data_IF_789881596941
#
_entry.id   IF_789881596941
#
_cell.length_a   1.000
_cell.length_b   1.000
_cell.length_c   1.000
_cell.angle_alpha   90.00
_cell.angle_beta   90.00
_cell.angle_gamma   90.00
#
_symmetry.space_group_name_H-M   'P 1'
#
loop_
_entity.id
_entity.type
_entity.pdbx_description
1 polymer ?
#
# COMPACT_ATOMS: atom_id res chain seq x y z
N UNK A 1 -41.30 15.17 -37.84
CA UNK A 1 -40.72 14.05 -38.26
C UNK A 1 -39.27 14.38 -36.76
N UNK A 2 -39.63 14.06 -35.86
CA UNK A 2 -38.63 14.41 -34.62
C UNK A 2 -37.43 13.22 -34.08
N UNK A 3 -36.90 13.11 -35.18
CA UNK A 3 -35.66 12.29 -34.42
C UNK A 3 -34.90 11.98 -32.95
N UNK A 4 -35.60 11.22 -32.40
CA UNK A 4 -34.73 11.23 -30.94
C UNK A 4 -33.12 11.00 -31.15
N UNK A 5 -32.53 11.44 -30.74
CA UNK A 5 -31.03 10.85 -30.62
C UNK A 5 -30.44 10.46 -29.11
N UNK A 6 -30.10 9.41 -28.82
CA UNK A 6 -30.05 8.97 -27.03
C UNK A 6 -28.83 9.38 -26.01
N UNK A 7 -29.33 9.25 -24.96
CA UNK A 7 -28.72 9.76 -23.83
C UNK A 7 -27.07 9.70 -23.77
N UNK A 8 -26.50 11.02 -23.22
CA UNK A 8 -25.09 10.94 -23.66
C UNK A 8 -24.15 10.26 -22.74
N UNK A 9 -22.72 10.37 -23.05
CA UNK A 9 -21.87 9.13 -22.62
C UNK A 9 -21.12 9.82 -21.46
N UNK A 10 -21.59 11.17 -20.60
CA UNK A 10 -21.06 12.47 -20.15
C UNK A 10 -21.63 12.10 -18.77
N UNK A 11 -22.56 10.91 -18.64
CA UNK A 11 -22.92 10.69 -17.08
C UNK A 11 -21.97 9.64 -16.54
N UNK A 12 -21.65 8.98 -16.52
CA UNK A 12 -20.63 7.79 -16.86
C UNK A 12 -19.58 8.54 -15.97
N UNK A 13 -18.69 9.74 -16.75
CA UNK A 13 -17.12 9.77 -16.07
C UNK A 13 -17.49 10.34 -14.87
N UNK A 14 -18.51 11.37 -14.51
CA UNK A 14 -18.89 11.84 -13.28
C UNK A 14 -19.32 11.01 -12.45
N UNK A 15 -19.19 9.47 -12.65
CA UNK A 15 -20.01 8.65 -11.42
C UNK A 15 -18.66 8.16 -10.57
N UNK A 16 -17.39 8.29 -11.67
CA UNK A 16 -15.97 8.11 -10.52
C UNK A 16 -15.43 8.49 -9.58
N UNK A 17 -15.86 9.96 -9.98
CA UNK A 17 -15.79 10.95 -9.14
C UNK A 17 -16.94 11.27 -8.17
N UNK A 18 -17.89 11.02 -8.44
CA UNK A 18 -19.02 10.86 -7.03
C UNK A 18 -18.80 9.74 -6.51
N UNK A 19 -17.99 8.27 -6.97
CA UNK A 19 -17.63 7.41 -6.28
C UNK A 19 -16.74 7.56 -5.37
N UNK A 20 -15.54 8.19 -5.81
CA UNK A 20 -14.87 8.90 -4.46
C UNK A 20 -15.55 9.74 -3.51
N UNK A 21 -16.46 10.25 -3.47
CA UNK A 21 -17.45 10.84 -2.77
C UNK A 21 -18.50 10.46 -1.76
N UNK A 22 -19.04 9.15 -3.10
CA UNK A 22 -19.91 7.78 -1.99
C UNK A 22 -19.41 7.39 -1.41
N UNK A 23 -18.30 6.59 -1.75
CA UNK A 23 -17.19 5.46 -0.89
C UNK A 23 -16.97 6.28 0.49
N UNK A 24 -16.74 7.61 0.49
CA UNK A 24 -17.03 8.36 1.69
C UNK A 24 -18.52 8.64 2.80
N UNK A 25 -19.46 8.02 2.21
CA UNK A 25 -20.94 8.50 2.54
C UNK A 25 -21.74 6.76 2.74
N UNK A 26 -20.89 5.68 2.06
CA UNK A 26 -21.65 4.13 2.20
C UNK A 26 -21.32 3.04 3.01
N UNK A 27 -19.79 3.43 3.65
CA UNK A 27 -19.82 2.30 4.25
C UNK A 27 -20.37 2.57 5.92
N UNK A 28 -21.12 2.19 5.58
CA UNK A 28 -21.95 2.05 7.23
C UNK A 28 -21.48 0.13 7.21
N UNK A 29 -20.50 0.25 8.42
CA UNK A 29 -20.89 -0.89 9.35
C UNK A 29 -21.71 -1.34 9.54
N UNK A 30 -22.23 -2.77 9.55
CA UNK A 30 -23.22 -3.66 10.03
C UNK A 30 -23.64 -3.62 11.30
N UNK A 31 -24.45 -2.59 11.96
CA UNK A 31 -24.87 -2.93 13.37
C UNK A 31 -25.17 -4.02 13.71
N UNK A 32 -24.47 -4.08 15.23
CA UNK A 32 -24.47 -5.18 16.10
C UNK A 32 -25.77 -6.03 16.24
N UNK A 33 -26.69 -5.60 15.51
CA UNK A 33 -28.04 -6.50 15.86
C UNK A 33 -28.27 -7.23 15.04
N UNK A 34 -28.19 -8.15 13.84
CA UNK A 34 -28.54 -8.91 13.09
C UNK A 34 -27.34 -10.32 13.15
N UNK A 35 -26.89 -10.65 14.14
CA UNK A 35 -26.67 -12.55 14.29
C UNK A 35 -27.04 -12.85 15.29
N UNK A 36 -28.06 -13.03 14.97
CA UNK A 36 -29.28 -14.38 16.19
C UNK A 36 -30.60 -14.30 14.94
N UNK A 37 -30.23 -15.46 14.09
CA UNK A 37 -31.43 -16.04 13.19
C UNK A 37 -30.70 -17.32 12.16
N UNK A 38 -31.05 -18.21 12.52
CA UNK A 38 -30.83 -19.23 11.91
C UNK A 38 -29.95 -20.19 11.24
N UNK A 39 -29.23 -21.11 11.81
CA UNK A 39 -28.32 -21.78 11.47
C UNK A 39 -29.55 -23.40 12.31
N UNK A 40 -29.36 -24.21 11.03
CA UNK A 40 -30.37 -25.55 11.38
C UNK A 40 -29.21 -26.88 11.96
N UNK A 41 -30.08 -27.68 12.90
CA UNK A 41 -29.15 -28.36 13.31
C UNK A 41 -28.72 -29.56 13.02
N UNK A 42 -27.20 -29.77 13.13
CA UNK A 42 -26.66 -30.92 13.29
C UNK A 42 -26.65 -31.73 13.77
N UNK A 43 -27.58 -33.11 13.93
CA UNK A 43 -27.77 -33.94 14.83
C UNK A 43 -26.48 -34.64 15.25
N UNK A 44 -25.78 -35.28 16.13
CA UNK A 44 -25.27 -36.05 16.30
C UNK A 44 -25.19 -36.48 18.18
N UNK A 45 -25.73 -38.19 18.34
CA UNK A 45 -26.09 -38.62 19.45
C UNK A 45 -24.49 -38.52 20.45
N UNK A 46 -24.98 -38.06 21.51
CA UNK A 46 -24.34 -38.95 22.82
C UNK A 46 -25.33 -39.19 24.04
N UNK A 47 -25.21 -40.35 23.96
CA UNK A 47 -25.69 -40.81 25.53
C UNK A 47 -25.34 -40.52 27.09
N UNK A 48 -25.87 -40.81 27.89
CA UNK A 48 -25.49 -40.38 29.18
C UNK A 48 -26.51 -39.41 30.79
N UNK A 49 -27.24 -40.11 31.52
CA UNK A 49 -27.75 -39.50 32.14
C UNK A 49 -26.77 -39.21 33.37
N UNK A 50 -27.43 -38.44 34.78
CA UNK A 50 -28.59 -37.77 34.86
C UNK A 50 -28.79 -36.56 35.15
N UNK A 51 -30.10 -36.05 35.96
CA UNK A 51 -30.55 -34.45 36.34
C UNK A 51 -30.24 -34.23 37.67
N UNK A 52 -30.41 -33.14 38.18
CA UNK A 52 -30.88 -32.05 38.98
C UNK A 52 -31.06 -30.75 38.75
N UNK A 53 -31.97 -30.56 39.27
CA UNK A 53 -33.16 -30.17 39.41
C UNK A 53 -32.83 -29.25 40.33
N UNK A 54 -33.44 -27.82 40.53
CA UNK A 54 -34.10 -26.92 41.53
C UNK A 54 -34.80 -25.28 40.54
N UNK A 55 -36.18 -25.56 40.87
CA UNK A 55 -36.92 -23.93 41.01
C UNK A 55 -36.76 -22.75 40.72
N UNK A 56 -37.49 -22.12 40.13
CA UNK A 56 -37.99 -20.86 39.42
C UNK A 56 -38.24 -19.90 41.08
N UNK A 57 -38.20 -18.75 40.89
CA UNK A 57 -38.71 -17.34 41.88
C UNK A 57 -38.29 -16.54 41.28
N UNK A 58 -39.18 -15.53 41.73
CA UNK A 58 -39.63 -14.24 41.15
C UNK A 58 -38.49 -12.63 41.33
N UNK A 59 -38.39 -11.41 40.72
CA UNK A 59 -38.81 -10.22 40.46
C UNK A 59 -38.80 -9.57 41.14
N UNK A 60 -37.76 -8.60 40.69
CA UNK A 60 -38.08 -7.16 41.65
C UNK A 60 -37.34 -6.43 40.35
N UNK A 61 -38.43 -5.27 40.06
CA UNK A 61 -38.34 -4.02 39.32
C UNK A 61 -37.94 -2.83 40.39
N UNK A 62 -36.93 -1.96 40.07
CA UNK A 62 -36.81 -0.42 40.34
C UNK A 62 -36.31 0.30 39.61
N UNK A 63 -36.40 1.44 38.82
CA UNK A 63 -35.65 2.37 38.44
C UNK A 63 -36.22 3.45 39.18
N UNK A 64 -34.84 4.92 38.92
CA UNK A 64 -34.05 5.11 39.51
C UNK A 64 -34.16 6.85 40.20
N UNK A 65 -33.27 7.64 40.78
CA UNK A 65 -33.58 9.30 40.16
C UNK A 65 -32.15 9.91 39.38
N UNK A 66 -31.74 10.56 38.52
CA UNK A 66 -31.97 11.74 38.60
C UNK A 66 -31.16 12.24 40.02
N UNK A 67 -30.72 13.40 39.18
CA UNK A 67 -29.69 14.69 38.55
C UNK A 67 -29.30 15.27 39.01
N UNK A 68 -28.25 16.66 38.35
CA UNK A 68 -27.86 17.84 38.19
C UNK A 68 -26.46 17.72 39.42
N UNK A 69 -25.69 18.33 39.13
CA UNK A 69 -25.12 19.63 38.77
C UNK A 69 -23.42 20.12 37.86
N UNK A 70 -23.74 21.05 37.41
CA UNK A 70 -22.60 21.62 36.73
C UNK A 70 -21.68 22.31 38.18
N UNK A 71 -20.21 22.47 37.94
CA UNK A 71 -19.85 24.19 37.96
C UNK A 71 -18.70 24.25 37.80
N UNK A 72 -18.35 25.79 37.05
CA UNK A 72 -17.32 26.48 36.35
C UNK A 72 -16.04 26.46 36.67
N UNK A 73 -15.19 26.00 35.80
CA UNK A 73 -13.60 27.51 35.78
C UNK A 73 -13.60 28.29 36.93
N UNK A 74 -12.23 28.75 37.33
CA UNK A 74 -11.36 29.39 36.76
C UNK A 74 -9.66 29.10 36.45
N UNK A 75 -8.81 29.28 35.52
CA UNK A 75 -7.53 29.66 35.24
C UNK A 75 -6.55 30.05 36.50
N UNK A 76 -5.48 29.17 36.68
CA UNK A 76 -4.40 30.31 36.08
C UNK A 76 -3.01 29.39 35.53
N UNK A 77 -2.19 30.14 35.48
CA UNK A 77 -0.31 29.78 34.50
C UNK A 77 0.37 29.58 35.79
N UNK A 78 1.04 28.40 35.20
CA UNK A 78 2.49 28.60 36.05
C UNK A 78 3.92 28.17 35.00
N UNK A 79 4.79 28.45 34.57
CA UNK A 79 6.17 28.29 33.62
C UNK A 79 6.79 27.35 34.75
N UNK A 80 7.94 26.26 33.79
CA UNK A 80 9.43 26.42 33.90
C UNK A 80 9.92 24.91 34.07
N UNK A 81 10.78 25.32 32.87
CA UNK A 81 12.25 24.31 33.27
C UNK A 81 12.36 22.75 33.17
N UNK A 82 12.82 22.42 31.90
CA UNK A 82 14.06 21.69 31.79
C UNK A 82 14.29 20.31 32.08
N UNK A 83 14.83 20.01 31.27
CA UNK A 83 15.46 18.38 31.44
C UNK A 83 15.42 17.38 31.92
N UNK A 84 15.03 15.78 30.81
CA UNK A 84 15.68 14.80 30.89
C UNK A 84 15.60 14.11 29.72
N UNK A 85 16.95 13.55 29.56
CA UNK A 85 16.91 13.08 28.37
C UNK A 85 17.83 11.69 29.01
N UNK A 86 17.18 10.05 28.82
CA UNK A 86 17.30 8.94 28.70
C UNK A 86 17.99 8.40 27.82
N UNK A 87 19.47 8.33 27.65
CA UNK A 87 20.65 7.80 26.75
C UNK A 87 20.84 6.55 27.36
N UNK A 88 19.96 5.32 27.26
CA UNK A 88 20.51 3.88 27.92
C UNK A 88 21.64 3.47 26.87
N UNK A 89 22.93 3.65 28.22
CA UNK A 89 24.19 3.35 27.22
C UNK A 89 24.56 1.62 27.40
N UNK A 90 25.16 0.83 26.43
CA UNK A 90 25.54 0.09 25.67
C UNK A 90 26.88 -0.49 26.04
N UNK A 91 27.46 -1.07 26.88
CA UNK A 91 28.81 -1.22 26.97
C UNK A 91 29.74 -2.44 26.58
N UNK A 92 30.51 -1.44 26.16
CA UNK A 92 31.80 -2.42 25.25
C UNK A 92 32.48 -3.22 26.05
N UNK A 93 32.45 -3.96 25.80
CA UNK A 93 34.05 -4.99 26.84
C UNK A 93 34.92 -4.96 25.74
N UNK A 94 35.81 -4.47 26.62
CA UNK A 94 37.31 -4.58 25.80
C UNK A 94 38.09 -5.55 26.75
N UNK A 95 38.49 -6.96 25.95
CA UNK A 95 39.49 -7.68 26.64
C UNK A 95 40.78 -7.17 25.69
N UNK A 96 41.89 -7.09 26.72
CA UNK A 96 43.02 -7.37 26.34
C UNK A 96 43.40 -8.74 25.97
N UNK A 97 44.60 -8.96 25.44
CA UNK A 97 45.04 -10.29 25.34
C UNK A 97 46.22 -10.11 24.92
N UNK A 98 47.47 -10.03 25.24
CA UNK A 98 49.15 -9.62 24.73
C UNK A 98 50.15 -9.89 23.41
N UNK A 99 51.43 -9.26 23.54
CA UNK A 99 52.09 -9.51 22.88
C UNK A 99 52.99 -10.73 23.03
N UNK A 100 53.43 -11.62 22.24
CA UNK A 100 54.55 -12.06 22.08
C UNK A 100 55.04 -12.52 20.92
N UNK A 101 56.37 -12.56 20.96
CA UNK A 101 57.99 -12.42 19.90
C UNK A 101 57.62 -13.46 19.42
N UNK A 102 58.20 -13.79 18.02
CA UNK A 102 58.33 -14.34 16.96
C UNK A 102 60.42 -15.14 17.38
N UNK A 103 60.61 -16.10 17.52
CA UNK A 103 61.96 -16.08 17.21
C UNK A 103 62.33 -16.97 15.60
N UNK A 104 63.16 -16.96 14.69
CA UNK A 104 63.90 -17.19 13.43
C UNK A 104 64.48 -18.38 12.99
N UNK A 105 63.79 -18.73 11.74
CA UNK A 105 64.54 -19.62 11.02
C UNK A 105 64.40 -21.18 11.44
N UNK A 106 64.11 -21.83 9.90
CA UNK A 106 64.89 -22.76 9.08
C UNK A 106 64.31 -22.83 7.52
N UNK A 107 65.49 -23.02 6.79
CA UNK A 107 65.11 -23.12 5.14
C UNK A 107 64.73 -24.32 5.10
N UNK A 108 63.46 -24.92 4.22
CA UNK A 108 63.28 -25.72 3.42
C UNK A 108 62.70 -25.71 1.84
N UNK A 109 63.95 -25.87 1.16
CA UNK A 109 63.41 -25.81 -0.28
C UNK A 109 61.68 -26.88 -0.74
N UNK A 110 61.02 -26.73 -1.64
CA UNK A 110 59.86 -27.82 -1.90
C UNK A 110 59.19 -26.37 -2.96
N UNK A 111 58.94 -27.23 -4.39
CA UNK A 111 58.27 -27.38 -5.49
C UNK A 111 57.27 -25.91 -5.84
N UNK A 112 56.82 -25.63 -7.17
CA UNK A 112 56.34 -24.52 -7.23
C UNK A 112 54.51 -25.91 -7.73
N UNK A 113 54.06 -25.73 -6.53
CA UNK A 113 52.22 -26.52 -7.29
C UNK A 113 51.53 -25.18 -7.29
N UNK A 114 51.53 -24.83 -8.33
CA UNK A 114 50.62 -23.73 -9.07
C UNK A 114 48.62 -24.33 -8.81
N UNK A 115 48.66 -23.18 -7.96
CA UNK A 115 47.40 -23.12 -7.95
C UNK A 115 47.37 -21.85 -8.17
N UNK A 116 46.96 -22.00 -9.08
CA UNK A 116 45.23 -21.35 -9.68
C UNK A 116 44.33 -21.10 -9.20
N UNK A 117 44.24 -19.99 -8.65
CA UNK A 117 43.52 -19.49 -7.47
C UNK A 117 42.21 -19.46 -8.59
N UNK A 118 41.27 -20.53 -8.72
CA UNK A 118 40.02 -19.45 -8.97
C UNK A 118 39.53 -19.23 -8.52
N UNK A 119 39.92 -17.58 -7.88
CA UNK A 119 38.84 -16.54 -7.40
C UNK A 119 37.73 -16.69 -8.16
N UNK A 120 36.20 -17.83 -8.60
CA UNK A 120 35.83 -17.75 -8.53
C UNK A 120 34.97 -16.09 -8.01
N UNK A 121 34.94 -15.27 -8.95
CA UNK A 121 33.72 -14.01 -8.07
C UNK A 121 32.71 -15.08 -8.29
N UNK A 122 32.11 -15.60 -7.18
CA UNK A 122 30.78 -15.60 -6.75
C UNK A 122 30.36 -13.70 -7.14
N UNK A 123 29.91 -13.75 -8.63
CA UNK A 123 29.01 -12.51 -8.19
C UNK A 123 28.12 -12.83 -7.41
N UNK A 124 27.90 -12.68 -6.47
CA UNK A 124 26.82 -12.49 -5.85
C UNK A 124 25.92 -11.81 -6.56
N UNK A 125 24.56 -12.54 -7.18
CA UNK A 125 23.42 -12.52 -8.04
C UNK A 125 23.09 -10.68 -7.19
N UNK A 126 23.12 -9.86 -7.21
CA UNK A 126 22.92 -8.82 -6.73
C UNK A 126 20.99 -8.51 -6.72
N UNK A 127 20.59 -8.84 -6.28
CA UNK A 127 19.38 -9.29 -6.22
C UNK A 127 18.86 -7.51 -6.85
N UNK A 128 17.89 -7.22 -7.27
CA UNK A 128 17.10 -5.96 -8.18
C UNK A 128 16.82 -4.96 -6.73
N UNK A 129 17.16 -3.20 -7.32
CA UNK A 129 17.06 -2.80 -6.38
C UNK A 129 15.89 -1.93 -6.88
N UNK A 130 14.41 -2.16 -6.14
CA UNK A 130 13.37 -1.64 -6.50
C UNK A 130 13.05 -0.53 -5.38
N UNK A 131 12.72 0.70 -6.63
CA UNK A 131 12.23 2.11 -5.62
C UNK A 131 10.48 1.68 -5.56
N UNK A 132 9.83 1.80 -4.56
CA UNK A 132 8.80 2.51 -4.38
C UNK A 132 8.19 3.39 -3.80
N UNK A 133 7.38 4.05 -4.06
CA UNK A 133 7.05 5.32 -3.96
C UNK A 133 5.74 5.16 -3.76
N UNK A 134 5.85 6.06 -2.85
CA UNK A 134 4.54 6.11 -1.77
C UNK A 134 3.82 7.36 -1.46
N UNK A 135 2.94 7.65 -1.12
CA UNK A 135 1.84 8.61 -1.22
C UNK A 135 1.07 9.05 0.28
N UNK A 136 1.93 8.71 1.24
CA UNK A 136 1.15 8.86 2.76
C UNK A 136 0.76 7.30 3.32
N UNK A 137 0.05 7.27 4.65
CA UNK A 137 -0.35 6.65 5.27
C UNK A 137 -1.69 5.92 5.33
N UNK A 138 -2.16 5.52 4.61
CA UNK A 138 -4.15 5.28 4.61
C UNK A 138 -4.43 4.91 3.79
N UNK A 139 -5.39 4.19 3.45
CA UNK A 139 -6.07 4.25 1.88
C UNK A 139 -7.24 5.34 1.67
N UNK A 140 -7.28 6.22 2.42
CA UNK A 140 -8.65 7.35 1.69
C UNK A 140 -7.71 8.46 1.93
N UNK A 141 -6.65 9.00 2.44
CA UNK A 141 -5.56 9.82 2.15
C UNK A 141 -4.03 9.95 1.78
N UNK A 142 -3.34 8.33 2.20
CA UNK A 142 -2.39 7.98 1.51
C UNK A 142 -2.29 6.63 0.23
N UNK A 143 -1.16 5.85 1.05
CA UNK A 143 -1.19 4.72 0.59
C UNK A 143 -1.79 3.83 1.58
N UNK A 144 -2.08 2.59 0.20
CA UNK A 144 -2.95 1.41 1.08
C UNK A 144 -1.78 0.67 1.62
N UNK A 145 -2.09 0.77 2.89
CA UNK A 145 -0.86 -0.35 3.98
C UNK A 145 -0.80 -1.63 3.51
N UNK A 146 -1.49 -2.28 3.49
CA UNK A 146 -1.84 -4.02 3.33
C UNK A 146 -1.14 -3.76 1.77
N UNK A 147 -0.81 -3.18 0.75
CA UNK A 147 -0.91 -2.75 -0.50
C UNK A 147 0.84 -3.05 -0.95
N UNK A 148 1.08 -1.97 -0.06
CA UNK A 148 2.66 -1.65 0.42
C UNK A 148 3.41 -2.62 1.30
N UNK A 149 2.58 -3.05 2.38
CA UNK A 149 2.90 -4.61 3.00
C UNK A 149 3.37 -5.89 2.15
N UNK A 150 2.38 -6.20 1.08
CA UNK A 150 2.84 -7.45 0.28
C UNK A 150 3.94 -7.22 -0.87
N UNK A 151 3.74 -5.65 -1.39
CA UNK A 151 4.94 -5.44 -2.10
C UNK A 151 6.03 -5.47 -1.52
N UNK A 152 6.35 -5.19 -0.30
CA UNK A 152 7.68 -5.50 0.38
C UNK A 152 8.10 -6.80 0.40
N UNK A 153 7.27 -7.43 1.00
CA UNK A 153 7.20 -9.10 1.70
C UNK A 153 7.66 -9.40 0.09
N UNK A 154 7.00 -9.32 -1.19
CA UNK A 154 7.33 -10.16 -2.11
C UNK A 154 8.33 -10.05 -3.27
N UNK A 155 8.65 -8.34 -2.76
CA UNK A 155 9.87 -8.16 -2.94
C UNK A 155 11.10 -9.10 -2.08
N UNK A 156 10.85 -8.98 -1.06
CA UNK A 156 11.86 -9.16 -0.32
C UNK A 156 11.93 -10.91 -0.19
N UNK A 157 10.87 -11.83 -0.73
CA UNK A 157 10.54 -13.18 -1.34
C UNK A 157 11.67 -13.53 -2.39
N UNK A 158 11.55 -12.44 -3.45
CA UNK A 158 12.41 -12.43 -4.41
C UNK A 158 13.82 -11.85 -4.84
N UNK A 159 14.29 -11.83 -3.35
CA UNK A 159 15.41 -11.02 -2.84
C UNK A 159 15.81 -9.92 -3.65
N UNK A 160 14.91 -9.21 -3.62
CA UNK A 160 14.86 -8.10 -3.87
C UNK A 160 15.32 -6.84 -2.73
N UNK A 161 16.03 -5.96 -3.14
CA UNK A 161 15.86 -5.05 -1.98
C UNK A 161 15.41 -3.66 -2.45
N UNK A 162 14.70 -3.27 -1.50
CA UNK A 162 13.38 -1.95 -1.76
C UNK A 162 13.95 -0.59 -0.71
N UNK A 163 13.89 0.28 -1.59
CA UNK A 163 14.28 1.59 -0.93
C UNK A 163 12.34 2.53 -1.46
N UNK A 164 12.40 3.10 -0.17
CA UNK A 164 11.00 3.65 -0.47
C UNK A 164 11.07 5.60 -0.65
N UNK A 165 10.43 5.90 -0.95
CA UNK A 165 10.63 7.25 -1.64
C UNK A 165 8.94 7.94 -1.88
N UNK A 166 8.55 9.36 -1.45
CA UNK A 166 7.33 10.05 -1.54
C UNK A 166 7.78 11.62 -1.92
N UNK A 167 6.64 12.15 -2.34
CA UNK A 167 6.60 13.66 -2.45
C UNK A 167 6.47 14.20 -0.89
N UNK A 168 7.80 15.34 -1.07
CA UNK A 168 7.59 16.12 0.29
C UNK A 168 6.21 17.34 0.11
N UNK A 169 5.24 17.07 0.27
CA UNK A 169 3.89 17.89 -0.46
C UNK A 169 2.65 17.58 0.59
N UNK A 170 1.95 18.59 1.41
CA UNK A 170 1.04 18.49 2.27
C UNK A 170 0.21 17.28 1.15
N UNK A 171 -0.69 16.31 2.36
CA UNK A 171 -2.22 15.80 1.56
C UNK A 171 -3.35 16.98 0.94
N UNK A 172 -3.73 15.92 0.11
CA UNK A 172 -5.30 16.90 0.07
C UNK A 172 -6.24 16.99 1.00
N UNK A 173 -6.43 15.79 1.52
CA UNK A 173 -7.10 15.63 2.69
C UNK A 173 -6.17 14.71 3.81
N UNK A 174 -7.07 15.18 5.07
CA UNK A 174 -6.97 14.25 6.28
C UNK A 174 -8.00 13.43 6.37
N UNK A 175 -8.16 12.34 6.67
CA UNK A 175 -9.10 11.17 6.74
C UNK A 175 -9.37 10.22 8.21
N UNK A 176 -10.66 10.87 8.75
CA UNK A 176 -10.99 9.50 9.73
C UNK A 176 -11.50 8.68 9.24
N UNK A 177 -10.56 7.75 9.41
CA UNK A 177 -10.72 6.45 8.53
C UNK A 177 -11.96 5.39 9.14
N UNK A 178 -12.09 6.05 10.30
CA UNK A 178 -13.50 5.34 11.24
C UNK A 178 -14.79 5.72 10.47
N UNK A 179 -14.68 7.08 10.58
CA UNK A 179 -15.75 7.62 9.99
C UNK A 179 -15.78 8.09 8.09
N UNK A 180 -14.25 7.63 7.75
CA UNK A 180 -14.78 8.04 5.99
C UNK A 180 -14.25 9.44 5.93
N UNK A 181 -14.46 9.98 6.78
CA UNK A 181 -14.93 11.68 6.49
C UNK A 181 -13.65 12.53 6.66
N UNK A 182 -13.17 13.45 5.59
CA UNK A 182 -12.61 14.49 6.56
C UNK A 182 -11.92 15.21 7.39
N UNK A 183 -10.87 15.28 8.29
CA UNK A 183 -10.70 15.95 9.24
C UNK A 183 -10.79 17.45 9.10
N UNK A 184 -11.48 17.72 9.67
CA UNK A 184 -11.39 19.81 9.62
C UNK A 184 -10.47 20.17 10.24
N UNK A 185 -9.52 21.12 9.81
CA UNK A 185 -8.37 22.06 10.12
C UNK A 185 -7.51 20.82 10.79
N UNK A 186 -7.20 19.97 10.24
CA UNK A 186 -6.16 18.90 10.47
C UNK A 186 -5.15 18.84 8.86
N UNK A 187 -3.78 19.27 8.89
CA UNK A 187 -3.09 18.82 7.32
C UNK A 187 -1.82 17.68 8.27
N UNK A 188 -1.27 17.63 6.95
CA UNK A 188 -0.38 16.63 7.40
C UNK A 188 0.41 16.38 5.94
N UNK A 189 1.83 15.86 6.46
CA UNK A 189 2.57 15.99 5.04
C UNK A 189 3.11 14.60 4.38
N UNK A 190 2.72 14.15 3.02
CA UNK A 190 3.07 13.09 2.17
C UNK A 190 3.98 12.32 2.96
N UNK A 191 5.69 13.07 3.04
CA UNK A 191 6.96 12.37 2.81
C UNK A 191 6.60 11.70 4.47
N UNK A 192 6.05 13.21 5.84
CA UNK A 192 5.86 12.15 6.86
C UNK A 192 5.14 11.17 6.58
N UNK A 193 4.06 11.04 6.84
CA UNK A 193 3.37 10.12 7.19
C UNK A 193 3.74 8.84 6.22
N UNK A 194 4.41 8.85 4.97
CA UNK A 194 4.94 7.87 4.82
C UNK A 194 5.89 7.22 5.25
N UNK A 195 6.74 7.70 6.31
CA UNK A 195 7.56 7.22 6.67
C UNK A 195 7.08 6.32 7.95
N UNK A 196 5.89 6.56 8.09
CA UNK A 196 5.20 5.09 9.35
C UNK A 196 5.54 4.08 8.51
N UNK A 197 4.79 3.71 7.35
CA UNK A 197 5.33 2.79 6.50
C UNK A 197 6.35 1.74 6.61
N UNK A 198 7.58 2.92 6.26
CA UNK A 198 8.76 2.71 5.66
C UNK A 198 10.04 2.36 7.13
N UNK A 199 8.97 3.05 8.11
CA UNK A 199 9.75 2.80 9.65
C UNK A 199 11.37 3.64 9.88
N UNK A 200 11.13 5.03 9.55
CA UNK A 200 11.74 6.36 9.32
C UNK A 200 12.56 6.02 7.69
N UNK A 201 12.74 5.19 7.13
CA UNK A 201 13.63 4.53 6.18
C UNK A 201 12.76 5.11 4.47
N UNK A 202 12.59 6.09 4.80
CA UNK A 202 11.72 7.03 3.34
C UNK A 202 13.07 8.02 2.80
N UNK A 203 12.85 8.37 1.69
CA UNK A 203 13.73 9.36 1.02
C UNK A 203 13.12 10.64 0.27
N UNK A 204 12.81 11.85 0.09
CA UNK A 204 11.89 12.68 -1.01
C UNK A 204 12.05 12.23 -2.71
N UNK A 205 10.79 12.43 -2.91
CA UNK A 205 11.36 11.44 -4.60
C UNK A 205 11.90 12.01 -5.42
N UNK A 206 12.37 13.59 -4.94
CA UNK A 206 13.24 14.31 -5.51
C UNK A 206 14.46 13.35 -5.94
N UNK A 207 15.18 13.34 -4.90
CA UNK A 207 16.16 12.27 -4.87
C UNK A 207 16.28 11.11 -5.79
N UNK A 208 15.21 10.32 -6.34
CA UNK A 208 15.07 8.86 -7.16
C UNK A 208 15.32 9.65 -8.05
N UNK A 209 16.42 8.77 -8.55
CA UNK A 209 17.42 8.61 -10.07
C UNK A 209 16.76 7.03 -10.83
N UNK A 210 16.64 6.99 -11.45
CA UNK A 210 16.49 6.13 -12.25
C UNK A 210 17.72 5.20 -13.03
N UNK A 211 18.99 5.85 -12.08
CA UNK A 211 20.31 5.11 -12.64
C UNK A 211 20.38 4.36 -11.47
N UNK A 212 20.17 4.26 -10.38
CA UNK A 212 20.57 3.36 -9.37
C UNK A 212 19.69 2.47 -9.09
N UNK A 213 18.66 2.24 -9.60
CA UNK A 213 17.31 1.38 -9.38
C UNK A 213 17.03 0.45 -10.59
N UNK A 214 16.92 -0.94 -10.31
CA UNK A 214 16.45 -1.82 -11.59
C UNK A 214 14.85 -1.70 -11.95
N UNK A 215 14.01 -1.34 -11.05
CA UNK A 215 12.86 -0.71 -11.29
C UNK A 215 12.05 -0.33 -10.32
N UNK A 216 10.65 0.46 -10.65
CA UNK A 216 10.14 1.07 -9.85
C UNK A 216 8.27 0.81 -9.29
N UNK A 217 8.07 0.80 -8.21
CA UNK A 217 6.62 0.67 -8.11
C UNK A 217 5.92 1.48 -7.19
N UNK A 218 4.63 1.50 -7.71
CA UNK A 218 3.45 2.09 -7.34
C UNK A 218 2.57 1.57 -6.40
N UNK A 219 2.62 1.41 -5.31
CA UNK A 219 1.06 0.77 -4.56
C UNK A 219 0.27 1.99 -4.85
N UNK A 220 -1.19 1.25 -4.41
CA UNK A 220 -2.39 1.90 -4.69
C UNK A 220 -2.72 2.47 -3.38
N UNK A 221 -3.91 2.86 -3.20
CA UNK A 221 -4.86 3.98 -2.02
C UNK A 221 -4.61 5.21 -2.82
N UNK A 222 -6.23 6.01 -2.45
CA UNK A 222 -6.71 7.13 -3.12
C UNK A 222 -5.47 8.16 -2.76
N UNK A 223 -4.47 7.90 -2.04
CA UNK A 223 -3.34 8.96 -2.18
C UNK A 223 -2.94 8.65 -3.52
N UNK A 224 -2.75 7.95 -4.37
CA UNK A 224 -2.15 7.84 -5.27
C UNK A 224 -3.61 8.94 -6.35
N UNK A 225 -4.22 8.99 -6.60
CA UNK A 225 -5.72 9.65 -7.27
C UNK A 225 -5.62 10.87 -6.31
N UNK A 226 -5.12 11.29 -5.61
CA UNK A 226 -5.25 12.52 -4.53
C UNK A 226 -4.37 13.42 -4.19
N UNK A 227 -2.88 12.89 -4.28
CA UNK A 227 -1.23 13.31 -4.54
C UNK A 227 -0.36 13.38 -5.45
N UNK A 228 -0.59 11.77 -5.64
CA UNK A 228 0.15 11.50 -6.85
C UNK A 228 -0.11 12.55 -7.92
N UNK A 229 -1.34 12.65 -8.02
CA UNK A 229 -2.26 13.27 -9.02
C UNK A 229 -3.40 13.72 -8.79
N UNK A 230 -4.38 14.56 -9.58
CA UNK A 230 -5.75 15.38 -9.30
C UNK A 230 -7.11 13.90 -9.64
N UNK A 231 -6.50 12.85 -9.86
CA UNK A 231 -7.59 12.01 -10.63
C UNK A 231 -9.15 12.08 -9.65
N UNK A 232 -9.01 11.83 -8.60
CA UNK A 232 -10.09 11.99 -7.30
C UNK A 232 -11.13 12.79 -8.03
N UNK A 233 -10.58 14.16 -8.54
CA UNK A 233 -11.19 15.05 -8.27
C UNK A 233 -11.59 15.35 -10.09
N UNK A 234 -10.45 15.39 -11.06
CA UNK A 234 -10.58 15.66 -12.20
C UNK A 234 -10.92 14.65 -13.33
N UNK A 235 -10.76 13.19 -12.70
CA UNK A 235 -11.17 11.66 -13.55
C UNK A 235 -9.89 11.58 -14.55
N UNK A 236 -10.83 11.71 -16.00
CA UNK A 236 -9.40 11.55 -17.36
C UNK A 236 -8.77 12.84 -17.38
N UNK A 237 -9.41 13.65 -16.84
CA UNK A 237 -8.75 15.78 -17.20
C UNK A 237 -7.66 15.73 -15.99
N UNK A 238 -7.42 14.40 -15.33
CA UNK A 238 -6.16 15.02 -14.20
C UNK A 238 -5.43 15.34 -14.69
N UNK A 239 -4.11 15.82 -13.77
CA UNK A 239 -2.53 16.00 -14.17
C UNK A 239 -1.61 15.05 -13.00
N UNK A 240 -0.98 14.02 -13.63
CA UNK A 240 0.29 13.87 -12.69
C UNK A 240 0.84 14.63 -11.84
N UNK A 241 1.65 14.39 -10.58
CA UNK A 241 2.27 15.49 -9.69
C UNK A 241 3.83 15.35 -10.97
N UNK A 242 4.55 16.61 -10.88
CA UNK A 242 5.40 16.46 -11.95
C UNK A 242 6.84 15.72 -11.45
N UNK A 243 6.99 15.95 -10.35
CA UNK A 243 8.19 14.77 -9.51
C UNK A 243 7.88 12.90 -9.96
N UNK A 244 6.41 12.91 -9.74
CA UNK A 244 5.71 11.31 -10.54
C UNK A 244 6.13 11.27 -12.06
N UNK A 245 5.33 11.93 -12.86
CA UNK A 245 5.45 12.21 -13.76
C UNK A 245 7.00 12.34 -14.80
N UNK A 246 7.92 12.74 -14.13
CA UNK A 246 9.14 12.83 -13.91
C UNK A 246 9.94 11.15 -13.62
N UNK A 247 9.38 10.72 -12.62
CA UNK A 247 10.09 9.44 -12.34
C UNK A 247 9.64 8.04 -13.43
N UNK A 248 8.20 8.13 -13.72
CA UNK A 248 7.95 7.41 -14.45
C UNK A 248 8.13 8.16 -16.44
N UNK A 249 8.47 8.77 -16.38
CA UNK A 249 8.88 9.14 -17.67
C UNK A 249 10.40 8.47 -17.62
N UNK A 250 11.28 8.78 -16.61
CA UNK A 250 12.59 8.41 -16.79
C UNK A 250 12.99 6.61 -16.52
N UNK A 251 11.96 5.91 -15.50
CA UNK A 251 12.21 4.96 -16.05
C UNK A 251 11.59 4.13 -17.25
N UNK A 252 10.97 4.58 -18.03
CA UNK A 252 9.89 4.17 -18.98
C UNK A 252 11.64 4.64 -20.07
N UNK A 253 11.77 5.50 -20.32
CA UNK A 253 13.07 5.88 -21.25
C UNK A 253 14.31 4.87 -20.47
N UNK A 254 14.54 4.81 -19.19
CA UNK A 254 15.61 3.89 -19.14
C UNK A 254 15.35 2.08 -19.72
N UNK A 255 14.05 1.53 -20.13
CA UNK A 255 13.46 0.28 -20.44
C UNK A 255 13.92 0.07 -19.20
N UNK A 256 13.52 0.22 -18.03
CA UNK A 256 13.19 -0.02 -16.48
C UNK A 256 11.90 -0.43 -16.18
N UNK A 257 11.44 -1.94 -15.57
CA UNK A 257 10.03 -2.29 -15.33
C UNK A 257 9.17 -1.16 -14.48
N UNK A 258 8.03 -0.68 -14.36
CA UNK A 258 7.05 -0.37 -13.56
C UNK A 258 5.60 -1.33 -13.57
N UNK A 259 6.02 -1.06 -11.90
CA UNK A 259 5.08 -1.59 -11.23
C UNK A 259 3.78 -0.75 -10.65
N UNK A 260 2.46 -1.00 -10.96
CA UNK A 260 1.59 -0.16 -10.25
C UNK A 260 0.29 -1.51 -9.76
N UNK A 261 -0.06 -0.99 -8.99
CA UNK A 261 -1.46 -2.04 -8.59
C UNK A 261 -2.43 -0.70 -8.15
N UNK A 262 -3.83 -1.34 -7.83
CA UNK A 262 -5.24 -1.11 -7.71
C UNK A 262 -5.47 0.54 -8.57
N UNK A 263 -5.68 1.81 -7.91
CA UNK A 263 -5.83 2.47 -8.46
C UNK A 263 -4.27 3.04 -9.41
N UNK A 264 -3.26 3.09 -8.77
CA UNK A 264 -2.00 3.91 -9.11
C UNK A 264 -2.07 3.40 -10.73
N UNK A 265 -2.63 2.26 -11.77
CA UNK A 265 -2.34 2.59 -12.66
C UNK A 265 -2.87 3.37 -13.47
N UNK A 266 -3.70 4.27 -13.46
CA UNK A 266 -3.95 5.41 -14.10
C UNK A 266 -2.99 6.58 -14.15
N UNK A 267 -1.74 6.37 -13.50
CA UNK A 267 -1.11 7.45 -13.50
C UNK A 267 0.01 7.06 -14.75
N UNK A 268 0.26 5.84 -14.87
CA UNK A 268 0.66 5.29 -16.57
C UNK A 268 0.03 5.81 -17.48
N UNK A 269 -1.27 5.64 -17.58
CA UNK A 269 -2.12 5.60 -18.51
C UNK A 269 -2.08 7.04 -19.11
N UNK A 270 -2.13 7.96 -17.80
CA UNK A 270 -2.01 9.82 -18.31
C UNK A 270 -0.61 9.50 -19.21
N UNK A 271 0.35 9.18 -18.35
CA UNK A 271 2.06 9.92 -18.63
C UNK A 271 2.43 9.08 -20.02
N UNK A 272 2.63 7.89 -19.79
CA UNK A 272 3.11 6.76 -20.53
C UNK A 272 2.35 6.55 -22.18
N UNK A 273 2.32 6.58 -23.16
CA UNK A 273 1.66 6.81 -24.18
C UNK A 273 1.31 5.49 -24.82
N UNK A 274 0.18 4.79 -25.01
CA UNK A 274 -0.25 3.75 -25.71
C UNK A 274 -0.20 2.41 -24.80
N UNK A 275 -0.09 2.54 -23.38
CA UNK A 275 0.30 1.70 -22.25
C UNK A 275 -0.83 0.62 -21.97
N UNK A 276 -0.64 -0.13 -21.87
CA UNK A 276 -1.44 -1.42 -21.09
C UNK A 276 -1.49 -1.46 -20.04
N UNK A 277 -2.82 -1.05 -19.41
CA UNK A 277 -2.84 -1.55 -17.73
C UNK A 277 -4.31 -2.59 -17.55
N UNK A 278 -4.51 -2.67 -16.45
CA UNK A 278 -5.45 -3.29 -15.17
C UNK A 278 -5.67 -2.66 -14.46
N UNK A 279 -7.06 -2.26 -14.12
CA UNK A 279 -7.54 -2.41 -12.64
C UNK A 279 -8.41 -3.00 -12.45
N UNK A 280 -8.46 -4.19 -12.97
CA UNK A 280 -10.08 -5.44 -12.55
C UNK A 280 -10.80 -5.21 -14.02
N UNK A 281 -11.84 -5.41 -13.42
CA UNK A 281 -13.28 -5.24 -14.53
C UNK A 281 -13.51 -4.00 -15.03
N UNK A 282 -14.46 -4.07 -16.21
CA UNK A 282 -14.90 -2.88 -16.98
C UNK A 282 -16.45 -2.58 -16.71
N UNK A 283 -17.01 -3.55 -15.57
CA UNK A 283 -18.45 -3.48 -15.68
C UNK A 283 -18.60 -3.45 -14.23
N UNK A 284 -18.89 -3.25 -13.68
CA UNK A 284 -19.62 -3.57 -11.72
C UNK A 284 -20.70 -4.70 -11.88
N UNK A 285 -19.91 -5.53 -11.31
CA UNK A 285 -20.54 -7.16 -10.72
C UNK A 285 -20.94 -6.98 -8.98
N UNK A 286 -22.04 -6.49 -8.91
CA UNK A 286 -22.50 -6.31 -7.37
C UNK A 286 -21.36 -5.15 -6.94
N UNK A 287 -21.22 -5.51 -5.80
CA UNK A 287 -20.48 -5.09 -5.00
C UNK A 287 -18.47 -5.57 -5.21
N UNK A 288 -18.38 -6.63 -6.26
CA UNK A 288 -17.36 -7.03 -6.00
C UNK A 288 -16.12 -6.20 -7.15
N UNK A 289 -16.29 -5.44 -7.68
CA UNK A 289 -15.74 -4.61 -8.64
C UNK A 289 -16.23 -3.04 -8.18
N UNK A 290 -16.42 -2.37 -7.45
CA UNK A 290 -16.61 -1.22 -6.95
C UNK A 290 -15.98 -0.48 -7.83
N UNK A 291 -15.41 -0.20 -8.23
CA UNK A 291 -14.72 0.95 -9.24
C UNK A 291 -14.61 0.59 -10.74
N UNK A 292 -15.27 0.13 -11.27
CA UNK A 292 -15.09 -0.52 -12.74
C UNK A 292 -15.36 0.86 -13.76
N UNK A 293 -15.79 1.47 -13.50
CA UNK A 293 -15.38 2.83 -13.86
C UNK A 293 -14.21 3.54 -14.36
N UNK A 294 -12.93 2.84 -13.48
CA UNK A 294 -11.88 3.21 -13.96
C UNK A 294 -11.05 2.72 -15.28
N UNK A 295 -11.70 2.18 -15.38
CA UNK A 295 -11.41 1.79 -17.11
C UNK A 295 -11.78 2.52 -18.24
N UNK A 296 -12.76 3.14 -18.01
CA UNK A 296 -13.34 3.95 -19.23
C UNK A 296 -12.55 5.17 -19.57
N UNK A 297 -11.92 5.69 -17.97
CA UNK A 297 -11.27 6.95 -17.70
C UNK A 297 -9.73 6.63 -18.39
N UNK A 298 -9.02 5.54 -18.24
CA UNK A 298 -8.05 4.81 -18.85
C UNK A 298 -7.94 5.15 -20.41
N UNK A 299 -8.80 4.37 -20.85
CA UNK A 299 -9.20 4.32 -22.06
C UNK A 299 -9.80 5.87 -22.65
N UNK A 300 -10.01 6.85 -22.06
CA UNK A 300 -10.31 8.27 -22.63
C UNK A 300 -8.52 8.90 -22.23
N UNK A 301 -8.02 8.21 -21.71
CA UNK A 301 -6.79 9.17 -21.78
C UNK A 301 -5.71 8.65 -22.75
N UNK A 302 -5.87 7.62 -23.44
CA UNK A 302 -5.53 6.69 -24.29
C UNK A 302 -4.33 5.55 -23.52
N UNK A 303 -4.80 5.08 -23.03
CA UNK A 303 -4.59 4.15 -22.17
C UNK A 303 -5.13 2.52 -22.85
N UNK A 304 -4.48 1.86 -22.79
CA UNK A 304 -5.49 0.45 -22.49
C UNK A 304 -5.43 -0.34 -21.88
N UNK A 305 -6.97 -0.45 -21.60
CA UNK A 305 -7.51 -1.50 -20.82
C UNK A 305 -7.53 -3.01 -20.54
N UNK A 306 -7.16 -3.80 -19.94
CA UNK A 306 -7.29 -5.48 -19.77
C UNK A 306 -7.80 -5.71 -18.60
N UNK A 307 -8.93 -6.74 -18.88
CA UNK A 307 -9.60 -6.96 -17.72
C UNK A 307 -9.26 -8.30 -17.41
N UNK A 308 -8.99 -7.89 -15.85
CA UNK A 308 -7.91 -8.83 -14.98
C UNK A 308 -8.67 -9.32 -13.77
N UNK A 309 -8.75 -10.69 -13.31
CA UNK A 309 -9.36 -11.07 -12.00
C UNK A 309 -8.12 -10.38 -10.77
N UNK A 310 -8.65 -10.76 -9.80
CA UNK A 310 -7.81 -10.11 -8.53
C UNK A 310 -6.49 -10.44 -7.81
N UNK A 311 -6.51 -12.18 -8.28
CA UNK A 311 -5.12 -12.85 -8.75
C UNK A 311 -3.91 -12.46 -9.51
N UNK A 312 -4.68 -11.62 -10.54
CA UNK A 312 -3.79 -11.53 -11.95
C UNK A 312 -3.03 -10.01 -11.87
N UNK A 313 -1.71 -10.71 -12.36
CA UNK A 313 -1.39 -9.46 -13.49
C UNK A 313 -1.36 -9.29 -14.76
N UNK A 314 -1.58 -7.82 -15.29
CA UNK A 314 -1.14 -7.78 -16.76
C UNK A 314 0.34 -7.17 -16.92
N UNK A 315 1.04 -7.98 -18.10
CA UNK A 315 1.76 -7.37 -18.25
C UNK A 315 2.37 -6.85 -19.74
N UNK A 316 2.49 -5.51 -20.09
CA UNK A 316 2.54 -4.65 -21.02
C UNK A 316 4.19 -5.05 -21.25
N UNK A 317 4.64 -5.82 -22.14
CA UNK A 317 5.52 -6.57 -22.21
C UNK A 317 6.79 -5.83 -23.20
N UNK A 318 6.20 -4.22 -23.87
CA UNK A 318 6.57 -3.92 -24.84
C UNK A 318 7.30 -2.15 -24.05
N UNK A 319 6.08 -2.15 -23.35
CA UNK A 319 6.37 -0.58 -22.28
C UNK A 319 7.45 -1.26 -20.80
N UNK A 320 7.30 -2.06 -20.70
CA UNK A 320 7.84 -3.08 -19.36
C UNK A 320 6.93 -2.26 -17.92
N UNK A 321 5.62 -1.87 -18.44
CA UNK A 321 4.60 -1.95 -17.39
C UNK A 321 3.83 -3.28 -17.07
N UNK A 322 3.70 -3.45 -15.41
CA UNK A 322 2.97 -4.58 -14.53
C UNK A 322 1.82 -4.11 -13.95
N UNK A 323 0.55 -4.36 -14.28
CA UNK A 323 -0.61 -3.74 -13.44
C UNK A 323 -1.33 -5.05 -12.80
N UNK A 324 -2.13 -5.05 -11.50
CA UNK A 324 -2.59 -5.68 -10.80
C UNK A 324 -4.05 -4.71 -10.33
N UNK A 325 -5.32 -5.66 -9.93
CA UNK A 325 -6.36 -4.89 -9.74
C UNK A 325 -6.46 -4.64 -7.69
N UNK A 326 -5.57 -5.42 -7.12
CA UNK A 326 -5.61 -5.51 -5.68
C UNK A 326 -6.80 -4.64 -5.01
N UNK A 327 -7.01 -3.88 -4.05
CA UNK A 327 -8.38 -3.53 -3.59
C UNK A 327 -9.41 -2.90 -4.37
N UNK A 328 -9.05 -2.66 -5.89
CA UNK A 328 -10.32 -2.55 -6.53
C UNK A 328 -11.25 -3.71 -6.89
N UNK A 329 -10.85 -4.47 -6.18
CA UNK A 329 -11.96 -5.77 -5.88
C UNK A 329 -12.52 -6.20 -4.62
N UNK A 330 -13.29 -6.11 -4.09
CA UNK A 330 -13.90 -6.40 -2.92
C UNK A 330 -13.90 -8.48 -3.07
N UNK A 331 -12.42 -8.68 -1.85
CA UNK A 331 -12.89 -9.76 -1.72
C UNK A 331 -11.81 -10.71 -0.56
N UNK A 332 -11.54 -11.66 -0.22
CA UNK A 332 -10.63 -11.89 0.65
C UNK A 332 -9.26 -11.88 0.64
N UNK A 333 -8.21 -11.23 1.70
CA UNK A 333 -7.32 -10.43 1.79
C UNK A 333 -6.55 -11.11 1.12
N UNK A 334 -5.91 -12.36 1.14
CA UNK A 334 -4.99 -13.59 0.60
C UNK A 334 -4.86 -13.11 -1.13
N UNK A 335 -6.31 -12.91 -1.50
CA UNK A 335 -6.33 -13.23 -2.94
C UNK A 335 -5.44 -12.04 -3.93
N UNK A 336 -5.90 -10.41 -3.05
CA UNK A 336 -5.27 -9.03 -2.87
C UNK A 336 -3.53 -9.38 -2.65
N UNK A 337 -3.26 -10.02 -1.89
CA UNK A 337 -1.69 -10.23 -1.83
C UNK A 337 -1.14 -11.38 -2.74
N UNK A 338 -1.79 -12.46 -3.41
CA UNK A 338 -1.59 -13.15 -4.33
C UNK A 338 -1.36 -12.30 -5.49
N UNK A 339 -2.40 -11.70 -5.84
CA UNK A 339 -2.52 -10.87 -7.10
C UNK A 339 -1.04 -10.09 -7.04
N UNK A 340 -0.79 -8.94 -6.06
CA UNK A 340 0.16 -8.44 -6.00
C UNK A 340 1.51 -9.07 -5.92
N UNK A 341 1.56 -10.31 -5.23
CA UNK A 341 2.69 -11.14 -5.81
C UNK A 341 3.02 -11.48 -7.15
N UNK A 342 1.92 -11.65 -8.06
CA UNK A 342 2.12 -11.96 -9.04
C UNK A 342 2.52 -10.82 -9.73
N UNK A 343 2.09 -9.63 -9.26
CA UNK A 343 2.87 -8.60 -9.99
C UNK A 343 4.43 -8.29 -9.64
N UNK A 344 4.49 -8.41 -8.56
CA UNK A 344 5.98 -8.25 -8.21
C UNK A 344 6.96 -9.17 -8.57
N UNK A 345 6.44 -10.36 -8.77
CA UNK A 345 7.12 -11.22 -9.96
C UNK A 345 7.66 -10.67 -11.24
N UNK A 346 6.55 -11.05 -11.56
CA UNK A 346 6.17 -10.20 -13.27
C UNK A 346 7.73 -8.35 -13.57
N UNK A 347 7.49 -7.92 -12.49
CA UNK A 347 8.37 -6.80 -12.70
C UNK A 347 9.77 -7.49 -12.08
N UNK A 348 10.42 -8.14 -11.38
CA UNK A 348 11.46 -8.61 -11.09
C UNK A 348 11.82 -9.42 -12.26
N UNK A 349 11.02 -10.17 -13.14
CA UNK A 349 11.41 -10.91 -14.30
C UNK A 349 12.15 -10.15 -15.07
N UNK A 350 11.09 -8.87 -15.44
CA UNK A 350 11.60 -8.10 -16.34
C UNK A 350 12.82 -6.99 -15.99
N UNK A 351 13.73 -7.40 -14.70
CA UNK A 351 14.54 -6.82 -14.41
C UNK A 351 16.09 -7.53 -15.26
N UNK A 352 16.01 -8.49 -15.65
CA UNK A 352 16.86 -9.40 -16.04
C UNK A 352 17.60 -10.28 -14.74
N UNK A 353 17.36 -9.80 -13.69
CA UNK A 353 18.62 -10.02 -12.39
C UNK A 353 17.82 -11.38 -11.66
#
# INVERSE_FOLDING_TARGET
MSCSVPVSESGKAAQVTQQCATAMKSHKLPSKRERSRGLPACSRRCAGLPRAGLQAGPSCRLSPPASLAAFSFPFAVSSSSSLAAVMLAARLATCRQPFLSSPPGLLLRGIPAGHASFHSSAQQLRGAKVAVVLSGCGVYDGTEIHEASAILVHLSRGGASAQMYAPDIPQMHVIDHCKGQPTKGESRNVLTESARIARGKVTELTKLTAKDHDAVIFPGGFGAAKNLSTFAVDGKDCKVNGEVERVLKDFYKAGKPIGLCCISPVLAAKVLPGTEVTVGHEEEQGDKWPYAGTAAAIKAMGGKHHVKEVTDAHVDTKNKVVTTPAYMCETELHHIFDGIGTMVKNVLRLTGK
#
